data_IF_926681588926
#
_entry.id   IF_926681588926
#
_cell.length_a   1.000
_cell.length_b   1.000
_cell.length_c   1.000
_cell.angle_alpha   90.00
_cell.angle_beta   90.00
_cell.angle_gamma   90.00
#
_symmetry.space_group_name_H-M   'P 1'
#
loop_
_entity.id
_entity.type
_entity.pdbx_description
1 polymer ?
#
# COMPACT_ATOMS: atom_id res chain seq x y z
N UNK A 1 5.25 -12.27 17.54
CA UNK A 1 5.22 -13.86 16.41
C UNK A 1 4.17 -13.94 15.93
N UNK A 2 3.08 -13.54 17.23
CA UNK A 2 1.56 -13.84 16.67
C UNK A 2 1.14 -13.16 15.61
N UNK A 3 0.98 -11.83 15.40
CA UNK A 3 0.69 -11.10 14.23
C UNK A 3 1.15 -11.38 13.15
N UNK A 4 2.00 -11.86 13.06
CA UNK A 4 2.59 -12.50 11.19
C UNK A 4 1.48 -13.31 10.83
N UNK A 5 1.47 -14.39 11.79
CA UNK A 5 0.81 -15.84 11.39
C UNK A 5 -0.50 -15.15 11.69
N UNK A 6 -1.11 -14.81 12.47
CA UNK A 6 -2.94 -14.46 12.10
C UNK A 6 -2.82 -13.86 10.78
N UNK A 7 -2.18 -12.79 10.29
CA UNK A 7 -2.47 -11.65 8.91
C UNK A 7 -2.08 -12.69 7.87
N UNK A 8 -0.96 -13.92 8.09
CA UNK A 8 -0.78 -15.16 6.90
C UNK A 8 -2.35 -16.00 6.73
N UNK A 9 -2.53 -16.62 8.23
CA UNK A 9 -3.82 -17.13 8.15
C UNK A 9 -5.18 -16.39 7.47
N UNK A 10 -5.54 -15.19 7.81
CA UNK A 10 -6.25 -14.04 7.52
C UNK A 10 -6.15 -14.01 5.95
N UNK A 11 -5.27 -13.91 5.16
CA UNK A 11 -4.57 -13.47 3.71
C UNK A 11 -5.04 -14.73 2.73
N UNK A 12 -4.62 -16.38 3.70
CA UNK A 12 -5.14 -17.67 3.34
C UNK A 12 -6.70 -17.71 3.09
N UNK A 13 -7.27 -17.72 4.10
CA UNK A 13 -8.75 -17.80 4.13
C UNK A 13 -9.40 -16.66 2.83
N UNK A 14 -9.13 -15.62 2.78
CA UNK A 14 -9.28 -14.40 1.70
C UNK A 14 -9.08 -14.88 0.18
N UNK A 15 -7.78 -15.54 0.17
CA UNK A 15 -7.22 -16.05 -1.22
C UNK A 15 -8.43 -16.87 -1.40
N UNK A 16 -8.62 -17.98 -0.51
CA UNK A 16 -9.05 -18.57 -1.07
C UNK A 16 -10.86 -18.42 -1.79
N UNK A 17 -11.29 -17.52 -1.10
CA UNK A 17 -12.58 -16.95 -0.97
C UNK A 17 -12.79 -16.28 -2.40
N UNK A 18 -11.48 -16.23 -2.71
CA UNK A 18 -11.30 -15.36 -4.22
C UNK A 18 -10.93 -15.66 -5.21
N UNK A 19 -10.85 -16.95 -5.47
CA UNK A 19 -10.26 -17.97 -6.26
C UNK A 19 -11.42 -18.32 -7.08
N UNK A 20 -12.07 -17.36 -7.23
CA UNK A 20 -13.41 -17.56 -8.97
C UNK A 20 -13.75 -16.52 -9.00
N UNK A 21 -12.89 -15.21 -8.66
CA UNK A 21 -13.24 -13.66 -8.95
C UNK A 21 -12.09 -12.90 -9.87
N UNK A 22 -11.20 -13.56 -10.60
CA UNK A 22 -10.25 -13.40 -11.39
C UNK A 22 -10.48 -11.31 -12.12
N UNK A 23 -11.61 -11.16 -12.32
CA UNK A 23 -11.91 -10.01 -13.41
C UNK A 23 -12.68 -9.29 -12.68
N UNK A 24 -12.75 -8.79 -11.87
CA UNK A 24 -13.12 -7.62 -10.81
C UNK A 24 -12.32 -7.24 -10.44
N UNK A 25 -12.81 -5.21 -10.87
CA UNK A 25 -12.02 -4.35 -10.51
C UNK A 25 -11.10 -4.31 -8.68
N UNK A 26 -12.30 -4.14 -8.00
CA UNK A 26 -12.01 -4.36 -6.51
C UNK A 26 -12.73 -5.80 -6.24
N UNK A 27 -12.17 -6.43 -6.18
CA UNK A 27 -12.77 -7.98 -5.08
C UNK A 27 -13.36 -8.26 -3.76
N UNK A 28 -13.16 -7.20 -3.21
CA UNK A 28 -13.31 -6.65 -1.88
C UNK A 28 -14.89 -5.97 -1.97
N UNK A 29 -14.65 -4.85 -2.67
CA UNK A 29 -16.35 -4.58 -3.39
C UNK A 29 -17.37 -5.58 -3.71
N UNK A 30 -17.44 -5.99 -4.76
CA UNK A 30 -17.86 -7.50 -4.78
C UNK A 30 -18.53 -8.44 -3.44
N UNK A 31 -17.24 -8.45 -2.98
CA UNK A 31 -17.53 -9.51 -1.84
C UNK A 31 -18.47 -8.94 -0.63
N UNK A 32 -18.26 -7.24 -0.25
CA UNK A 32 -19.42 -6.71 0.38
C UNK A 32 -20.84 -6.13 -0.26
N UNK A 33 -20.99 -6.26 -1.69
CA UNK A 33 -22.01 -6.80 -2.25
C UNK A 33 -22.95 -8.03 -1.93
N UNK A 34 -22.19 -8.84 -1.81
CA UNK A 34 -22.83 -10.34 -1.71
C UNK A 34 -22.83 -10.50 -0.20
N UNK A 35 -22.64 -10.09 0.58
CA UNK A 35 -22.57 -9.95 2.05
C UNK A 35 -23.37 -8.68 2.50
N UNK A 36 -23.63 -7.54 2.52
CA UNK A 36 -24.27 -6.30 2.73
C UNK A 36 -25.47 -5.93 2.18
N UNK A 37 -25.60 -6.59 0.82
CA UNK A 37 -26.25 -5.87 -0.17
C UNK A 37 -26.75 -4.72 -0.10
N UNK A 38 -28.07 -4.19 0.55
CA UNK A 38 -28.15 -2.81 0.27
C UNK A 38 -27.42 -1.15 0.79
N UNK A 39 -26.18 -1.58 2.26
CA UNK A 39 -25.29 -1.32 2.77
C UNK A 39 -24.10 -1.11 2.36
N UNK A 40 -23.91 -1.86 0.74
CA UNK A 40 -22.54 -1.76 0.10
C UNK A 40 -21.76 -0.48 -0.28
N UNK A 41 -23.02 1.02 -0.25
CA UNK A 41 -22.55 2.26 -0.31
C UNK A 41 -21.79 2.83 1.14
N UNK A 42 -22.15 2.33 2.05
CA UNK A 42 -21.22 2.26 3.64
C UNK A 42 -19.82 2.14 3.23
N UNK A 43 -19.56 0.35 2.92
CA UNK A 43 -18.27 0.06 2.55
C UNK A 43 -18.08 0.88 1.46
N UNK A 44 -18.22 1.11 0.90
CA UNK A 44 -17.61 1.95 -0.46
C UNK A 44 -17.12 3.47 0.05
N UNK A 45 -18.04 3.81 0.68
CA UNK A 45 -17.63 5.23 1.47
C UNK A 45 -16.24 5.15 2.60
N UNK A 46 -16.40 3.91 3.28
CA UNK A 46 -15.06 3.59 4.28
C UNK A 46 -13.65 3.32 3.78
N UNK A 47 -14.03 2.83 2.55
CA UNK A 47 -13.11 1.98 1.50
C UNK A 47 -12.28 3.64 0.95
N UNK A 48 -13.37 4.64 -0.03
CA UNK A 48 -12.86 5.61 -0.34
C UNK A 48 -11.85 6.20 0.76
N UNK A 49 -12.76 6.54 2.36
CA UNK A 49 -12.41 7.14 3.10
C UNK A 49 -10.38 6.80 3.92
N UNK A 50 -10.75 5.19 3.10
CA UNK A 50 -9.54 4.82 3.94
C UNK A 50 -8.33 4.65 2.74
N UNK A 51 -8.26 4.77 1.30
CA UNK A 51 -7.35 5.42 0.41
C UNK A 51 -7.08 6.56 0.64
N UNK A 52 -8.28 7.60 0.51
CA UNK A 52 -8.43 9.26 0.59
C UNK A 52 -6.86 9.38 1.89
N UNK A 53 -6.99 9.23 3.21
CA UNK A 53 -6.32 8.93 4.31
C UNK A 53 -4.98 8.37 3.93
N UNK A 54 -4.70 7.64 3.42
CA UNK A 54 -3.37 6.89 3.07
C UNK A 54 -2.74 7.66 1.81
N UNK A 55 -3.72 8.11 0.78
CA UNK A 55 -3.03 9.15 0.03
C UNK A 55 -2.33 10.24 0.46
N UNK A 56 -3.08 11.13 1.64
CA UNK A 56 -2.86 12.57 1.99
C UNK A 56 -1.74 12.00 2.76
N UNK A 57 -2.00 11.08 3.83
CA UNK A 57 -0.82 10.57 4.73
C UNK A 57 0.86 10.72 3.58
N UNK A 58 0.79 10.25 2.75
CA UNK A 58 1.56 10.00 1.65
C UNK A 58 2.33 11.42 0.77
N UNK A 59 0.99 11.77 0.60
CA UNK A 59 1.59 13.33 0.22
C UNK A 59 2.36 14.65 1.06
N UNK A 60 1.51 14.48 1.99
CA UNK A 60 2.44 15.03 3.59
C UNK A 60 3.71 14.73 3.58
N UNK A 61 3.84 13.03 3.42
CA UNK A 61 5.08 12.88 3.79
C UNK A 61 6.56 13.31 2.85
N UNK A 62 5.73 13.03 1.51
CA UNK A 62 6.76 13.57 0.57
C UNK A 62 6.56 15.01 0.56
N UNK A 63 6.14 16.01 0.60
CA UNK A 63 6.14 17.48 0.84
C UNK A 63 7.04 17.95 2.04
N UNK A 64 6.87 17.17 3.24
CA UNK A 64 7.51 17.58 4.56
C UNK A 64 9.17 17.06 4.11
N UNK A 65 9.49 15.93 3.24
CA UNK A 65 10.66 15.41 2.87
C UNK A 65 11.51 15.87 2.07
N UNK A 66 11.13 16.89 0.88
CA UNK A 66 11.39 17.36 -0.40
C UNK A 66 12.22 18.80 -0.30
N UNK A 67 10.32 18.93 0.20
CA UNK A 67 10.81 21.19 0.00
C UNK A 67 10.40 21.77 1.65
N UNK A 68 11.12 22.25 1.83
CA UNK A 68 11.27 23.73 2.81
C UNK A 68 10.56 24.52 2.43
N UNK A 69 9.45 25.18 3.62
CA UNK A 69 9.19 26.45 2.75
C UNK A 69 9.71 27.62 1.97
N UNK A 70 9.50 28.44 1.18
CA UNK A 70 7.35 28.02 0.88
C UNK A 70 6.99 27.35 -0.12
N UNK A 71 7.46 26.18 -0.82
CA UNK A 71 7.77 25.62 -1.97
C UNK A 71 6.68 24.64 -1.45
N UNK A 72 5.78 24.28 -0.18
CA UNK A 72 5.48 22.92 0.31
C UNK A 72 3.84 22.91 -0.30
N UNK A 73 3.48 23.91 -0.80
CA UNK A 73 1.63 23.66 -1.42
C UNK A 73 2.29 23.80 -2.99
N UNK A 74 3.28 24.15 -3.18
CA UNK A 74 3.18 24.11 -4.41
C UNK A 74 3.83 22.18 -4.99
N UNK A 75 3.74 22.15 -4.23
CA UNK A 75 4.50 20.54 -4.37
C UNK A 75 3.39 19.44 -4.19
N UNK A 76 2.79 19.58 -3.14
CA UNK A 76 1.46 19.29 -2.65
C UNK A 76 0.11 18.94 -3.70
N UNK A 77 -0.35 20.11 -4.54
CA UNK A 77 -0.97 20.75 -5.40
C UNK A 77 -0.17 19.46 -7.21
N UNK A 78 1.37 20.01 -7.18
CA UNK A 78 1.62 18.79 -8.33
C UNK A 78 1.60 17.62 -8.33
N UNK A 79 1.50 16.77 -7.12
CA UNK A 79 1.95 15.71 -6.94
C UNK A 79 0.31 15.04 -6.75
N UNK A 80 -1.12 15.99 -5.91
CA UNK A 80 -2.08 15.49 -5.89
C UNK A 80 -2.67 15.89 -7.47
N UNK A 81 -2.17 16.46 -8.57
CA UNK A 81 -2.82 16.24 -9.95
C UNK A 81 -2.48 15.35 -10.36
N UNK A 82 -0.70 15.38 -10.52
CA UNK A 82 -0.09 14.04 -11.11
C UNK A 82 -1.02 13.14 -10.86
N UNK A 83 -1.39 12.97 -9.40
CA UNK A 83 -1.84 11.17 -8.76
C UNK A 83 -3.17 11.20 -9.24
N UNK A 84 -4.20 12.05 -9.67
CA UNK A 84 -5.36 12.23 -10.29
C UNK A 84 -5.47 11.60 -11.65
N UNK A 85 -4.40 12.63 -12.36
CA UNK A 85 -4.31 11.99 -14.00
C UNK A 85 -4.05 10.71 -13.77
N UNK A 86 -3.08 9.40 -13.09
CA UNK A 86 -2.51 8.73 -13.34
C UNK A 86 -3.69 7.54 -12.66
N UNK A 87 -4.56 8.51 -11.36
CA UNK A 87 -5.77 7.39 -11.33
C UNK A 87 -6.35 7.41 -12.65
N UNK A 88 -6.89 7.95 -13.66
CA UNK A 88 -7.51 7.93 -14.64
C UNK A 88 -7.27 6.17 -15.51
N UNK A 89 -6.56 5.45 -15.24
CA UNK A 89 -5.65 4.58 -15.93
C UNK A 89 -6.37 3.26 -15.88
N UNK A 90 -7.31 3.26 -14.94
CA UNK A 90 -7.97 2.04 -13.87
C UNK A 90 -7.59 1.33 -12.71
N UNK A 91 -8.39 1.00 -11.87
CA UNK A 91 -7.39 0.44 -10.65
C UNK A 91 -6.54 -0.67 -10.45
N UNK A 92 -7.36 -1.64 -11.52
CA UNK A 92 -6.85 -3.07 -12.27
C UNK A 92 -4.92 -2.96 -12.42
N UNK A 93 -5.09 -2.04 -13.18
CA UNK A 93 -3.90 -1.94 -14.08
C UNK A 93 -2.90 -1.26 -13.18
N UNK A 94 -3.06 -0.10 -12.75
CA UNK A 94 -2.47 0.69 -11.75
C UNK A 94 -2.12 -0.10 -10.87
N UNK A 95 -2.73 -0.99 -10.02
CA UNK A 95 -2.52 -2.20 -9.14
C UNK A 95 -1.26 -3.07 -9.19
N UNK A 96 -1.48 -3.39 -10.33
CA UNK A 96 -0.85 -4.40 -11.50
C UNK A 96 0.91 -4.34 -11.42
N UNK A 97 0.39 -3.06 -11.89
CA UNK A 97 2.02 -2.38 -12.06
C UNK A 97 2.88 -1.95 -10.76
N UNK A 98 1.62 -1.23 -10.29
CA UNK A 98 2.69 -0.55 -8.65
C UNK A 98 2.38 -1.06 -7.54
N UNK A 99 1.96 -2.57 -7.65
CA UNK A 99 2.26 -3.97 -6.35
C UNK A 99 3.63 -4.44 -6.86
N UNK A 100 3.61 -5.01 -7.88
CA UNK A 100 5.00 -5.69 -7.83
C UNK A 100 6.86 -4.58 -8.31
N UNK A 101 6.47 -3.37 -8.51
CA UNK A 101 7.29 -2.56 -7.84
C UNK A 101 7.78 -2.07 -7.10
N UNK A 102 6.87 -1.72 -5.97
CA UNK A 102 6.62 -1.08 -5.04
C UNK A 102 7.67 -2.61 -4.26
N UNK A 103 6.75 -4.24 -4.46
CA UNK A 103 7.25 -5.26 -3.75
C UNK A 103 8.86 -5.28 -4.06
N UNK A 104 9.40 -5.12 -4.97
CA UNK A 104 10.82 -5.32 -5.65
C UNK A 104 11.41 -3.74 -4.89
N UNK A 105 11.32 -2.57 -4.88
CA UNK A 105 11.92 -1.64 -3.66
C UNK A 105 11.99 -2.28 -2.69
N UNK A 106 10.85 -2.73 -2.02
CA UNK A 106 11.08 -3.18 -0.82
C UNK A 106 12.10 -4.43 -0.52
N UNK A 107 12.32 -5.35 -0.88
CA UNK A 107 12.94 -6.51 -1.23
C UNK A 107 14.45 -5.98 -1.45
N UNK A 108 14.94 -5.14 -2.19
CA UNK A 108 16.43 -4.60 -2.06
C UNK A 108 16.44 -3.59 -0.71
N UNK A 109 15.64 -3.18 -0.06
CA UNK A 109 15.57 -2.08 1.15
C UNK A 109 15.96 -3.32 1.76
N UNK A 110 14.93 -4.36 2.16
CA UNK A 110 15.28 -5.45 3.13
C UNK A 110 16.43 -6.33 3.06
N UNK A 111 17.24 -6.00 1.60
CA UNK A 111 18.00 -7.08 1.72
C UNK A 111 19.56 -6.32 2.01
N UNK A 112 19.64 -4.76 1.41
CA UNK A 112 20.36 -3.77 2.16
C UNK A 112 20.38 -3.56 3.68
N UNK A 113 19.08 -3.66 4.35
CA UNK A 113 18.96 -3.73 5.64
C UNK A 113 19.72 -5.09 6.65
N UNK A 114 19.64 -6.29 5.87
CA UNK A 114 19.62 -7.22 6.27
C UNK A 114 21.80 -7.61 6.23
N UNK A 115 21.83 -7.24 5.00
CA UNK A 115 23.49 -6.57 4.68
C UNK A 115 24.00 -6.32 5.98
N UNK A 116 23.28 -5.00 6.55
CA UNK A 116 24.08 -4.19 7.45
C UNK A 116 23.76 -4.35 8.45
N UNK A 117 22.44 -5.02 9.30
CA UNK A 117 22.42 -5.73 10.29
C UNK A 117 23.16 -6.98 10.43
N UNK A 118 23.34 -7.65 9.70
CA UNK A 118 24.32 -8.60 9.71
C UNK A 118 25.76 -8.61 9.48
N UNK A 119 26.29 -7.18 9.18
CA UNK A 119 27.56 -6.45 9.42
C UNK A 119 27.92 -5.93 10.56
N UNK A 120 27.27 -5.55 11.07
CA UNK A 120 26.74 -4.88 12.32
C UNK A 120 26.86 -5.73 13.48
N UNK A 121 26.13 -6.97 13.71
CA UNK A 121 26.01 -8.07 14.11
C UNK A 121 27.57 -8.92 14.26
N UNK A 122 28.24 -8.96 13.18
CA UNK A 122 29.60 -9.53 13.16
C UNK A 122 30.71 -8.79 13.55
N UNK A 123 30.60 -7.26 13.69
CA UNK A 123 31.93 -6.43 14.40
C UNK A 123 31.58 -6.49 15.59
N UNK A 124 30.26 -6.41 16.20
CA UNK A 124 30.24 -6.57 18.04
C UNK A 124 30.70 -7.76 18.36
N UNK A 125 30.15 -9.31 17.32
CA UNK A 125 31.18 -10.14 18.29
C UNK A 125 32.53 -10.37 17.62
N UNK A 126 32.71 -9.63 17.27
CA UNK A 126 34.39 -9.98 16.70
C UNK A 126 35.56 -8.78 17.94
N UNK A 127 34.69 -8.06 18.84
CA UNK A 127 35.04 -7.24 20.01
C UNK A 127 34.79 -7.95 21.14
N UNK A 128 34.31 -8.70 21.15
CA UNK A 128 34.59 -9.64 22.34
C UNK A 128 35.13 -11.51 22.49
#
# INVERSE_FOLDING_TARGET
MTGGLLIGFLLLVIYGATLGMGSVEIPLLRLAEIWLGKWQWVYALVLLAAVLTTALANLHGLASRVVKPPGYWLCVVITAVAGFVIAQYGFISLVAFLYPLLGLCNIVLLAGLCYYSLNKFKTVRRNR
#
